data_IF_151649066912
#
_entry.id   IF_151649066912
#
_cell.length_a   1.000
_cell.length_b   1.000
_cell.length_c   1.000
_cell.angle_alpha   90.00
_cell.angle_beta   90.00
_cell.angle_gamma   90.00
#
_symmetry.space_group_name_H-M   'P 1'
#
loop_
_entity.id
_entity.type
_entity.pdbx_description
1 polymer ?
#
# COMPACT_ATOMS: atom_id res chain seq x y z
N UNK A 1 5.08 66.80 14.86
CA UNK A 1 4.74 65.80 13.64
C UNK A 1 4.32 64.51 14.42
N UNK A 2 5.71 63.54 15.38
CA UNK A 2 5.17 62.26 15.78
C UNK A 2 3.80 62.45 16.42
N UNK A 3 3.50 63.19 17.47
CA UNK A 3 2.45 63.34 18.13
C UNK A 3 1.20 63.12 17.33
N UNK A 4 0.93 63.88 16.10
CA UNK A 4 -0.15 64.20 15.43
C UNK A 4 -0.34 62.62 14.67
N UNK A 5 0.22 62.06 14.44
CA UNK A 5 0.84 60.83 13.60
C UNK A 5 0.33 60.03 14.21
N UNK A 6 0.73 59.60 15.39
CA UNK A 6 0.17 58.64 16.26
C UNK A 6 -1.70 59.07 16.98
N UNK A 7 -1.91 60.43 17.11
CA UNK A 7 -3.25 60.48 17.33
C UNK A 7 -4.11 60.27 16.06
N UNK A 8 -3.44 60.18 15.12
CA UNK A 8 -4.50 59.98 13.47
C UNK A 8 -4.60 57.94 13.65
N UNK A 9 -3.55 57.55 13.68
CA UNK A 9 -3.61 56.25 13.77
C UNK A 9 -4.16 55.63 15.12
N UNK A 10 -4.94 56.13 16.15
CA UNK A 10 -5.32 55.64 17.05
C UNK A 10 -6.87 56.13 16.93
N UNK A 11 -7.17 57.03 15.92
CA UNK A 11 -8.22 57.61 15.21
C UNK A 11 -8.56 56.21 14.30
N UNK A 12 -8.04 56.26 13.47
CA UNK A 12 -8.28 55.27 12.43
C UNK A 12 -8.34 53.92 12.47
N UNK A 13 -7.88 53.30 13.94
CA UNK A 13 -7.86 52.15 14.49
C UNK A 13 -9.71 52.14 15.44
N UNK A 14 -9.86 53.11 16.18
CA UNK A 14 -11.68 53.40 16.67
C UNK A 14 -12.14 53.08 15.68
N UNK A 15 -12.09 54.28 14.76
CA UNK A 15 -12.94 53.98 13.27
C UNK A 15 -13.16 52.73 12.83
N UNK A 16 -12.25 51.97 12.76
CA UNK A 16 -11.85 50.07 11.92
C UNK A 16 -12.80 49.35 13.18
N UNK A 17 -13.07 49.43 14.33
CA UNK A 17 -13.63 49.10 15.52
C UNK A 17 -14.78 49.28 15.33
N UNK A 18 -15.16 50.56 15.53
CA UNK A 18 -16.60 50.87 15.29
C UNK A 18 -17.00 50.32 14.05
N UNK A 19 -16.56 50.25 13.03
CA UNK A 19 -17.19 49.71 11.46
C UNK A 19 -17.46 48.24 11.89
N UNK A 20 -16.28 47.27 12.34
CA UNK A 20 -16.27 46.47 12.30
C UNK A 20 -17.86 45.60 13.31
N UNK A 21 -18.03 46.48 14.37
CA UNK A 21 -19.21 46.27 15.43
C UNK A 21 -20.30 46.85 15.19
N UNK A 22 -20.19 47.44 14.09
CA UNK A 22 -21.56 48.06 12.84
C UNK A 22 -22.03 46.82 11.58
N UNK A 23 -20.46 46.28 11.17
CA UNK A 23 -20.73 45.16 9.94
C UNK A 23 -21.11 43.64 10.90
N UNK A 24 -20.49 43.77 11.78
CA UNK A 24 -20.63 42.20 12.30
C UNK A 24 -22.22 41.85 12.90
N UNK A 25 -22.75 42.15 13.22
CA UNK A 25 -24.31 42.52 13.56
C UNK A 25 -25.01 42.20 12.47
N UNK A 26 -24.61 42.71 11.17
CA UNK A 26 -25.61 42.68 10.09
C UNK A 26 -25.01 41.40 8.92
N UNK A 27 -24.50 40.34 9.49
CA UNK A 27 -24.10 39.06 8.64
C UNK A 27 -25.70 38.66 9.05
N UNK A 28 -26.19 38.35 7.44
CA UNK A 28 -27.33 37.61 7.48
C UNK A 28 -27.53 36.40 8.56
N UNK A 29 -27.93 36.21 9.23
CA UNK A 29 -28.76 34.89 10.36
C UNK A 29 -28.83 33.61 9.59
N UNK A 30 -28.63 33.44 8.27
CA UNK A 30 -28.41 32.43 7.30
C UNK A 30 -27.18 31.90 7.90
N UNK A 31 -26.24 32.88 7.58
CA UNK A 31 -24.39 32.45 8.25
C UNK A 31 -24.45 32.03 9.11
N UNK A 32 -25.38 32.40 10.16
CA UNK A 32 -25.18 31.20 11.79
C UNK A 32 -25.82 29.88 11.71
N UNK A 33 -27.04 30.47 10.40
CA UNK A 33 -27.45 28.58 10.63
C UNK A 33 -26.80 27.65 9.39
N UNK A 34 -26.42 28.48 9.08
CA UNK A 34 -24.65 27.33 7.88
C UNK A 34 -23.86 26.98 8.25
N UNK A 35 -23.64 28.21 9.78
CA UNK A 35 -22.63 27.34 10.91
C UNK A 35 -23.00 26.40 11.89
N UNK A 36 -24.13 26.78 12.44
CA UNK A 36 -24.67 25.64 12.87
C UNK A 36 -25.11 24.61 12.29
N UNK A 37 -25.64 24.07 11.29
CA UNK A 37 -25.92 23.57 10.25
C UNK A 37 -24.91 22.26 9.84
N UNK A 38 -23.84 23.36 9.72
CA UNK A 38 -22.07 22.72 9.18
C UNK A 38 -21.57 22.01 10.46
N UNK A 39 -21.77 21.99 11.85
CA UNK A 39 -21.20 21.93 13.12
C UNK A 39 -22.42 21.09 13.57
N UNK A 40 -23.52 20.67 13.36
CA UNK A 40 -24.65 19.69 13.81
C UNK A 40 -23.80 18.11 13.86
N UNK A 41 -23.05 18.25 13.76
CA UNK A 41 -21.75 16.68 13.66
C UNK A 41 -21.11 16.64 14.70
N UNK A 42 -20.66 15.58 15.14
CA UNK A 42 -19.60 14.92 16.08
C UNK A 42 -18.31 16.06 15.84
N UNK A 43 -17.90 16.43 17.04
CA UNK A 43 -16.65 16.72 16.65
C UNK A 43 -15.87 16.27 17.51
N UNK A 44 -14.44 16.19 17.06
CA UNK A 44 -13.65 15.67 18.37
C UNK A 44 -12.20 14.76 17.88
N UNK A 45 -11.51 13.78 17.70
CA UNK A 45 -10.30 13.26 17.59
C UNK A 45 -10.32 11.94 17.60
N UNK A 46 -10.52 11.72 16.03
CA UNK A 46 -10.33 10.37 15.82
C UNK A 46 -9.12 9.37 15.47
N UNK A 47 -8.90 8.90 16.21
CA UNK A 47 -7.65 8.00 16.78
C UNK A 47 -7.87 6.56 15.54
N UNK A 48 -6.33 6.67 14.88
CA UNK A 48 -6.37 5.80 14.04
C UNK A 48 -4.23 5.03 14.82
N UNK A 49 -4.71 3.82 14.40
CA UNK A 49 -3.18 2.81 15.14
C UNK A 49 -2.51 2.29 13.39
N UNK A 50 -0.96 2.51 13.51
CA UNK A 50 -0.24 1.74 12.68
C UNK A 50 0.57 0.77 12.95
N UNK A 51 0.12 -0.44 12.11
CA UNK A 51 1.49 -1.67 12.36
C UNK A 51 1.18 -2.01 10.86
N UNK A 52 2.07 -1.73 10.43
CA UNK A 52 2.36 -1.85 8.69
C UNK A 52 4.09 -2.03 8.59
N UNK A 53 4.29 -2.96 7.74
CA UNK A 53 5.26 -3.03 7.10
C UNK A 53 5.36 -3.01 5.97
N UNK A 54 4.47 -1.82 5.09
CA UNK A 54 4.06 -1.53 4.15
C UNK A 54 5.49 -0.26 3.82
N UNK A 55 5.99 -1.10 2.97
CA UNK A 55 7.26 0.31 2.36
C UNK A 55 7.34 1.07 1.09
N UNK A 56 7.32 2.15 0.61
CA UNK A 56 7.81 2.33 -0.61
C UNK A 56 8.98 3.43 -0.37
N UNK A 57 8.83 4.37 -1.98
CA UNK A 57 10.05 4.93 -2.15
C UNK A 57 10.24 6.55 -1.29
N UNK A 58 9.03 6.91 -0.38
CA UNK A 58 8.99 7.92 0.10
C UNK A 58 8.37 7.08 1.60
N UNK A 59 8.34 8.42 2.39
CA UNK A 59 6.96 7.93 3.60
C UNK A 59 5.74 7.93 3.77
N UNK A 60 5.29 6.84 3.98
CA UNK A 60 3.75 6.76 3.32
C UNK A 60 2.83 7.40 5.07
N UNK A 61 3.66 7.56 5.97
CA UNK A 61 2.73 8.72 6.83
C UNK A 61 2.65 10.36 6.12
N UNK A 62 3.86 10.84 5.33
CA UNK A 62 3.31 11.90 4.84
C UNK A 62 2.25 12.32 4.07
N UNK A 63 2.22 10.91 3.12
CA UNK A 63 1.05 10.39 1.78
C UNK A 63 -0.05 10.63 3.15
N UNK A 64 -0.40 9.67 3.73
CA UNK A 64 -1.25 10.27 5.12
C UNK A 64 -1.70 10.80 5.58
N UNK A 65 -0.69 12.20 6.33
CA UNK A 65 -0.93 13.16 6.44
C UNK A 65 -1.36 14.41 5.99
N UNK A 66 -1.05 14.09 4.64
CA UNK A 66 -1.46 15.36 3.45
C UNK A 66 -2.93 15.05 3.16
N UNK A 67 -3.73 13.79 3.08
CA UNK A 67 -4.93 13.34 2.96
C UNK A 67 -5.44 13.25 4.36
N UNK A 68 -5.07 13.22 5.59
CA UNK A 68 -5.89 13.62 6.86
C UNK A 68 -6.14 15.13 6.86
N UNK A 69 -5.10 15.92 5.84
CA UNK A 69 -5.48 17.48 6.15
C UNK A 69 -5.97 17.90 5.30
N UNK A 70 -6.71 17.12 4.31
CA UNK A 70 -7.36 17.37 3.45
C UNK A 70 -9.06 16.78 3.39
N UNK A 71 -8.85 16.26 4.37
CA UNK A 71 -10.10 15.51 5.25
C UNK A 71 -10.61 16.70 5.80
N UNK A 72 -9.93 16.96 6.88
CA UNK A 72 -9.82 18.24 8.14
C UNK A 72 -10.79 19.34 7.83
N UNK A 73 -10.00 19.91 6.47
CA UNK A 73 -10.52 20.72 6.00
C UNK A 73 -11.82 20.54 5.69
N UNK A 74 -12.57 19.46 4.93
CA UNK A 74 -13.91 19.23 4.80
C UNK A 74 -14.81 19.08 6.14
N UNK A 75 -14.21 18.49 7.33
CA UNK A 75 -14.96 18.45 8.44
C UNK A 75 -14.52 19.18 9.30
N UNK A 76 -14.51 20.33 9.26
CA UNK A 76 -14.43 21.44 10.46
C UNK A 76 -14.76 20.59 11.81
N UNK A 77 -13.61 20.81 12.68
CA UNK A 77 -14.17 19.96 14.15
C UNK A 77 -14.15 18.85 14.31
N UNK A 78 -13.74 18.06 13.00
CA UNK A 78 -12.84 16.85 13.47
C UNK A 78 -11.31 16.69 12.92
N UNK A 79 -11.23 15.78 13.73
CA UNK A 79 -9.31 15.57 13.17
C UNK A 79 -8.75 14.20 13.76
N UNK A 80 -7.97 13.66 12.76
CA UNK A 80 -7.63 12.57 12.76
C UNK A 80 -6.06 12.54 13.78
N UNK A 81 -5.47 11.38 14.29
CA UNK A 81 -4.55 10.94 14.73
C UNK A 81 -3.91 10.01 15.15
N UNK A 82 -2.96 9.79 13.91
CA UNK A 82 -2.63 8.54 13.78
C UNK A 82 -1.28 7.45 14.61
N UNK A 83 -1.18 6.56 15.36
CA UNK A 83 0.15 6.09 16.62
C UNK A 83 0.62 5.06 16.42
N UNK A 84 1.60 4.99 16.14
CA UNK A 84 2.46 3.79 15.56
C UNK A 84 2.08 2.66 16.68
N UNK A 85 1.89 2.04 16.57
CA UNK A 85 1.83 0.29 17.59
C UNK A 85 2.34 -0.41 16.97
N UNK A 86 3.10 -1.54 17.77
CA UNK A 86 3.36 -2.87 17.53
C UNK A 86 2.42 -4.24 16.83
N UNK A 87 3.25 -4.87 16.42
CA UNK A 87 1.77 -6.40 16.23
C UNK A 87 1.00 -6.63 17.57
N UNK A 88 1.98 -6.49 18.51
CA UNK A 88 1.31 -6.80 20.14
C UNK A 88 -0.31 -6.02 20.24
N UNK A 89 0.18 -4.58 20.48
CA UNK A 89 -0.85 -4.06 20.44
C UNK A 89 -2.23 -3.88 19.69
N UNK A 90 -1.62 -3.96 17.90
CA UNK A 90 -3.02 -4.14 17.03
C UNK A 90 -3.64 -5.48 16.89
N UNK A 91 -3.15 -6.67 17.93
CA UNK A 91 -3.88 -7.68 18.06
C UNK A 91 -4.69 -7.87 19.18
N UNK A 92 -4.34 -6.95 19.97
CA UNK A 92 -4.97 -6.86 21.55
C UNK A 92 -5.89 -5.68 21.47
N UNK A 93 -6.79 -5.30 20.11
CA UNK A 93 -7.55 -4.37 19.29
C UNK A 93 -8.71 -4.05 20.68
N UNK A 94 -8.10 -3.40 22.23
CA UNK A 94 -9.39 -3.36 22.80
C UNK A 94 -9.46 -3.63 24.33
N UNK A 95 -8.37 -4.74 24.63
CA UNK A 95 -8.49 -5.81 25.80
C UNK A 95 -7.57 -5.43 26.50
N UNK A 96 -6.95 -4.48 26.73
CA UNK A 96 -6.31 -4.20 27.68
C UNK A 96 -6.71 -2.79 28.37
N UNK A 97 -7.65 -2.55 28.03
CA UNK A 97 -8.11 -1.58 29.09
C UNK A 97 -7.82 -0.32 28.46
N UNK A 98 -7.15 -0.14 27.56
CA UNK A 98 -6.88 0.96 26.81
C UNK A 98 -7.90 1.43 25.90
N UNK A 99 -8.67 2.50 25.58
CA UNK A 99 -9.66 2.85 24.55
C UNK A 99 -9.64 2.51 23.23
N UNK A 100 -10.29 1.38 22.57
CA UNK A 100 -9.82 1.15 21.35
C UNK A 100 -9.88 2.48 20.26
N UNK A 101 -8.59 2.42 19.20
CA UNK A 101 -8.71 3.40 17.73
C UNK A 101 -10.20 2.88 17.53
N UNK A 102 -10.62 3.86 16.23
CA UNK A 102 -11.55 4.26 15.33
C UNK A 102 -11.14 3.66 14.20
N UNK A 103 -9.57 3.43 13.96
CA UNK A 103 -9.49 3.18 12.79
C UNK A 103 -8.02 2.28 13.00
N UNK A 104 -8.14 1.38 12.10
CA UNK A 104 -6.21 0.77 12.01
C UNK A 104 -5.84 0.78 10.50
N UNK A 105 -4.39 1.20 10.38
CA UNK A 105 -3.72 0.65 9.63
C UNK A 105 -2.95 -0.30 9.47
N UNK A 106 -2.83 -1.43 8.76
CA UNK A 106 -2.16 -2.63 8.62
C UNK A 106 -1.65 -3.29 7.11
N UNK A 107 -0.47 -3.89 7.43
CA UNK A 107 0.05 -4.76 6.46
C UNK A 107 -0.79 -6.25 6.70
N UNK A 108 -0.86 -7.15 5.53
CA UNK A 108 -1.35 -8.50 5.35
C UNK A 108 0.28 -9.07 6.10
N UNK A 109 -1.04 -10.10 7.07
CA UNK A 109 0.36 -10.86 7.98
C UNK A 109 0.16 -10.42 9.26
N UNK A 110 0.05 -8.78 9.40
CA UNK A 110 -0.13 -8.11 11.16
C UNK A 110 -1.30 -8.86 11.73
N UNK A 111 -1.55 -9.35 12.69
CA UNK A 111 -2.59 -9.95 13.35
C UNK A 111 -3.73 -8.83 13.67
N UNK A 112 -4.79 -8.89 13.07
CA UNK A 112 -6.22 -8.01 13.10
C UNK A 112 -7.13 -9.07 13.83
N UNK A 113 -7.85 -8.65 14.81
CA UNK A 113 -9.48 -9.53 15.22
C UNK A 113 -10.13 -8.65 14.04
N UNK A 114 -10.53 -9.76 13.01
CA UNK A 114 -11.75 -8.84 12.08
C UNK A 114 -12.93 -9.17 12.79
N UNK A 115 -13.17 -9.90 13.96
CA UNK A 115 -14.44 -9.33 14.40
C UNK A 115 -14.72 -8.57 15.24
N UNK A 116 -13.72 -7.31 15.75
CA UNK A 116 -13.72 -5.86 15.91
C UNK A 116 -13.58 -4.91 14.94
N UNK A 117 -13.76 -5.60 13.62
CA UNK A 117 -13.63 -4.40 12.65
C UNK A 117 -14.92 -4.39 11.99
N UNK A 118 -15.74 -3.40 11.88
CA UNK A 118 -17.08 -3.06 10.73
C UNK A 118 -16.94 -3.25 9.49
N UNK A 119 -17.61 -3.97 8.73
CA UNK A 119 -18.01 -4.34 7.30
C UNK A 119 -18.02 -2.69 6.53
N UNK A 120 -17.39 -2.39 5.48
CA UNK A 120 -17.09 -1.57 4.98
C UNK A 120 -17.36 -1.41 3.29
N UNK A 121 -18.39 -0.47 3.21
CA UNK A 121 -19.12 -0.45 1.99
C UNK A 121 -18.53 0.10 1.09
N UNK A 122 -17.01 0.07 0.61
CA UNK A 122 -16.19 0.83 -0.25
C UNK A 122 -15.68 0.22 -0.58
N UNK A 123 -15.73 0.17 -2.24
CA UNK A 123 -15.00 -0.94 -3.54
C UNK A 123 -13.63 -0.19 -3.88
N UNK A 124 -12.43 -1.19 -3.04
CA UNK A 124 -11.33 -1.23 -4.26
C UNK A 124 -11.30 -1.87 -5.39
N UNK A 125 -10.65 -1.90 -6.34
CA UNK A 125 -10.29 -2.72 -7.61
C UNK A 125 -9.71 -3.83 -6.80
N UNK A 126 -9.46 -3.92 -5.54
CA UNK A 126 -8.41 -5.02 -5.26
C UNK A 126 -8.78 -5.28 -4.45
N UNK A 127 -10.02 -6.44 -4.06
CA UNK A 127 -10.22 -7.62 -2.90
C UNK A 127 -9.09 -8.21 -2.52
N UNK A 128 -8.85 -8.17 -1.38
CA UNK A 128 -8.30 -8.95 -0.46
C UNK A 128 -9.17 -10.14 0.33
N UNK A 129 -10.27 -10.63 -0.17
CA UNK A 129 -10.61 -11.54 0.92
C UNK A 129 -11.53 -10.87 1.71
N UNK A 130 -11.99 -9.75 2.08
CA UNK A 130 -12.78 -9.21 3.10
C UNK A 130 -13.24 -8.25 2.73
N UNK A 131 -14.74 -7.78 3.44
CA UNK A 131 -15.26 -6.82 3.50
C UNK A 131 -15.13 -5.39 4.66
N UNK A 132 -13.93 -6.41 5.68
CA UNK A 132 -13.57 -5.46 7.02
C UNK A 132 -12.16 -4.45 6.35
N UNK A 133 -11.74 -5.26 5.71
CA UNK A 133 -10.70 -4.65 5.48
C UNK A 133 -10.26 -4.05 4.46
N UNK A 134 -9.93 -2.91 4.17
CA UNK A 134 -10.07 -2.26 2.54
C UNK A 134 -8.31 -1.81 2.43
N UNK A 135 -8.34 -2.33 0.84
CA UNK A 135 -6.65 -1.48 0.68
C UNK A 135 -7.08 -0.69 0.33
N UNK A 136 -6.07 0.24 1.03
CA UNK A 136 -5.81 1.73 0.31
C UNK A 136 -4.68 2.28 0.14
N UNK A 137 -3.42 1.35 -0.49
CA UNK A 137 -2.23 1.89 -1.30
C UNK A 137 -1.61 0.09 -1.68
N UNK A 138 -1.12 -0.12 -2.50
CA UNK A 138 -0.10 -1.25 -2.46
C UNK A 138 0.83 -0.65 -3.31
N UNK A 139 2.08 -1.71 -3.48
CA UNK A 139 3.27 -1.80 -3.84
C UNK A 139 3.30 -3.10 -5.32
N UNK A 140 4.48 -3.23 -5.20
CA UNK A 140 4.76 -4.98 -6.25
C UNK A 140 5.99 -4.65 -6.05
N UNK A 141 6.43 -6.21 -6.72
CA UNK A 141 7.75 -6.46 -7.71
C UNK A 141 7.63 -6.27 -9.29
N UNK A 142 9.27 -6.21 -9.42
CA UNK A 142 9.59 -5.87 -10.77
C UNK A 142 10.99 -6.74 -11.21
N UNK A 143 11.26 -7.00 -12.21
CA UNK A 143 13.03 -7.57 -12.67
C UNK A 143 13.38 -5.97 -12.68
N UNK A 144 14.36 -6.20 -11.89
CA UNK A 144 15.42 -4.95 -12.96
C UNK A 144 16.63 -5.91 -13.25
N UNK A 145 17.21 -5.49 -14.63
CA UNK A 145 18.20 -5.65 -15.33
C UNK A 145 19.65 -5.18 -15.80
N UNK A 146 20.56 -5.31 -15.77
CA UNK A 146 21.92 -4.48 -16.18
C UNK A 146 21.96 -4.67 -17.70
N UNK A 147 21.87 -3.80 -18.55
CA UNK A 147 21.93 -3.64 -20.16
C UNK A 147 23.07 -4.45 -20.11
N UNK A 148 24.33 -3.90 -19.69
CA UNK A 148 26.12 -4.18 -20.15
C UNK A 148 26.07 -5.86 -19.70
N UNK A 149 24.91 -6.85 -18.94
CA UNK A 149 25.26 -7.59 -18.70
C UNK A 149 24.55 -8.47 -19.29
N UNK A 150 23.21 -8.51 -19.58
CA UNK A 150 21.57 -8.90 -20.42
C UNK A 150 20.99 -8.27 -21.35
N UNK A 151 20.87 -9.27 -22.91
CA UNK A 151 20.25 -8.22 -23.46
C UNK A 151 18.96 -7.92 -23.31
N UNK A 152 18.24 -7.92 -22.23
CA UNK A 152 16.65 -8.06 -21.91
C UNK A 152 16.39 -8.88 -20.57
N UNK A 153 15.08 -8.81 -19.62
CA UNK A 153 14.77 -9.37 -18.68
C UNK A 153 15.09 -11.16 -18.86
N UNK A 154 15.34 -11.68 -18.09
CA UNK A 154 15.46 -12.88 -17.73
C UNK A 154 14.18 -13.66 -18.33
N UNK A 155 14.40 -14.59 -18.66
CA UNK A 155 13.16 -15.63 -18.61
C UNK A 155 13.12 -16.99 -17.45
N UNK A 156 12.40 -17.19 -16.93
CA UNK A 156 12.51 -18.37 -15.76
C UNK A 156 13.38 -19.19 -16.35
N UNK A 157 13.16 -19.57 -18.03
CA UNK A 157 14.23 -20.86 -18.23
C UNK A 157 15.61 -20.22 -18.33
N UNK A 158 15.68 -19.32 -18.32
CA UNK A 158 16.97 -18.83 -18.73
C UNK A 158 17.91 -18.77 -17.11
N UNK A 159 17.43 -19.29 -16.01
CA UNK A 159 17.61 -19.25 -14.97
C UNK A 159 18.40 -20.01 -14.43
N UNK A 160 20.01 -20.26 -14.21
CA UNK A 160 20.42 -21.14 -13.14
C UNK A 160 20.41 -20.86 -11.89
N UNK A 161 20.00 -19.65 -11.50
CA UNK A 161 20.06 -18.93 -10.26
C UNK A 161 19.14 -18.23 -9.51
N UNK A 162 18.38 -17.77 -8.91
CA UNK A 162 17.98 -16.73 -8.33
C UNK A 162 18.07 -15.99 -7.51
N UNK A 163 18.60 -14.93 -7.15
CA UNK A 163 19.28 -14.21 -5.84
C UNK A 163 17.81 -13.27 -5.48
N UNK A 164 17.96 -13.39 -4.13
CA UNK A 164 16.27 -13.02 -3.13
C UNK A 164 17.03 -12.07 -2.34
N UNK A 165 17.20 -10.54 -2.27
CA UNK A 165 17.07 -9.59 -1.11
C UNK A 165 16.69 -10.87 0.15
N UNK A 166 17.38 -10.60 1.76
CA UNK A 166 16.72 -11.14 2.77
C UNK A 166 15.98 -9.63 3.45
N UNK A 167 14.56 -10.08 3.59
CA UNK A 167 13.70 -9.23 4.06
C UNK A 167 13.67 -10.15 5.46
N UNK A 168 12.86 -9.70 6.22
CA UNK A 168 12.53 -10.35 7.63
C UNK A 168 11.43 -10.98 7.74
N UNK A 169 10.48 -10.40 6.58
CA UNK A 169 8.88 -10.94 5.83
C UNK A 169 9.08 -11.89 5.32
N UNK A 170 10.02 -12.21 4.44
CA UNK A 170 9.89 -13.36 3.83
C UNK A 170 8.86 -13.16 1.98
N UNK A 171 8.47 -11.61 2.38
CA UNK A 171 8.03 -11.09 0.80
C UNK A 171 9.08 -11.24 -0.04
N UNK A 172 9.82 -11.23 -0.07
CA UNK A 172 10.83 -11.19 -1.37
C UNK A 172 11.40 -13.15 -2.00
N UNK A 173 10.76 -14.10 -0.99
CA UNK A 173 10.55 -14.99 -0.97
C UNK A 173 9.75 -15.54 -2.12
N UNK A 174 8.14 -14.93 -1.11
CA UNK A 174 6.69 -14.71 -2.32
C UNK A 174 6.89 -14.03 -3.28
N UNK A 175 7.68 -13.07 -3.86
CA UNK A 175 7.70 -12.91 -5.04
C UNK A 175 8.36 -13.59 -5.92
N UNK A 176 9.36 -14.46 -5.58
CA UNK A 176 9.83 -15.11 -6.59
C UNK A 176 9.26 -16.34 -6.43
N UNK A 177 8.36 -16.61 -5.86
CA UNK A 177 7.81 -18.03 -6.20
C UNK A 177 6.65 -17.64 -7.02
N UNK A 178 5.79 -16.68 -6.96
CA UNK A 178 4.60 -15.92 -7.62
C UNK A 178 5.57 -15.69 -9.51
N UNK A 179 6.54 -14.84 -9.33
CA UNK A 179 7.51 -14.88 -10.83
C UNK A 179 7.50 -16.22 -11.58
N UNK A 180 7.99 -17.50 -10.61
CA UNK A 180 8.47 -18.74 -10.64
C UNK A 180 7.12 -19.26 -11.28
N UNK A 181 5.91 -19.09 -10.70
CA UNK A 181 4.97 -19.49 -10.86
C UNK A 181 3.80 -18.93 -12.32
N UNK A 182 4.06 -17.55 -12.39
CA UNK A 182 3.86 -16.70 -13.25
C UNK A 182 4.03 -17.78 -14.75
N UNK A 183 5.15 -18.10 -14.73
CA UNK A 183 6.01 -18.86 -16.23
C UNK A 183 5.21 -19.69 -16.63
N UNK A 184 4.13 -20.29 -15.92
CA UNK A 184 3.78 -21.36 -16.33
C UNK A 184 1.74 -20.78 -16.64
N UNK A 185 1.54 -19.11 -16.27
CA UNK A 185 0.04 -18.65 -16.83
C UNK A 185 -0.27 -18.84 -18.29
N UNK A 186 -1.22 -18.94 -18.64
CA UNK A 186 -2.18 -19.42 -19.94
C UNK A 186 -1.79 -17.56 -20.63
N UNK A 187 -2.25 -17.32 -21.58
CA UNK A 187 -2.27 -16.09 -22.51
C UNK A 187 -3.42 -15.12 -22.16
N UNK A 188 -3.81 -15.99 -20.74
CA UNK A 188 -5.57 -15.38 -20.32
C UNK A 188 -5.38 -14.24 -18.99
N UNK A 189 -3.56 -15.33 -19.06
CA UNK A 189 -2.69 -14.83 -17.00
C UNK A 189 -3.56 -15.72 -15.96
N UNK A 190 -4.38 -16.73 -16.44
CA UNK A 190 -4.96 -17.78 -15.58
C UNK A 190 -3.64 -18.97 -15.37
N UNK A 191 -3.44 -19.14 -14.02
CA UNK A 191 -3.33 -20.52 -13.67
C UNK A 191 -3.65 -21.87 -14.02
N UNK A 192 -3.93 -22.52 -14.92
CA UNK A 192 -4.59 -23.99 -15.20
C UNK A 192 -4.03 -24.48 -13.74
N UNK A 193 -4.12 -24.80 -12.69
CA UNK A 193 -3.88 -25.55 -11.55
C UNK A 193 -4.39 -26.81 -11.93
N UNK A 194 -5.18 -27.50 -12.83
CA UNK A 194 -5.57 -28.68 -13.13
C UNK A 194 -4.67 -29.28 -14.26
N UNK A 195 -3.72 -28.47 -14.80
CA UNK A 195 -3.39 -28.89 -15.88
C UNK A 195 -2.29 -29.66 -15.71
N UNK A 196 -2.37 -31.16 -15.98
CA UNK A 196 -1.47 -32.31 -16.09
C UNK A 196 0.15 -31.74 -16.27
N UNK A 197 0.24 -30.88 -17.43
CA UNK A 197 1.56 -30.05 -17.74
C UNK A 197 2.14 -29.62 -16.94
N UNK A 198 1.36 -28.57 -15.67
CA UNK A 198 1.89 -28.41 -14.46
C UNK A 198 2.60 -29.12 -13.46
N UNK A 199 1.69 -30.44 -13.49
CA UNK A 199 2.48 -31.49 -12.53
C UNK A 199 3.87 -31.76 -12.86
N UNK A 200 3.70 -31.90 -14.37
CA UNK A 200 5.13 -32.30 -15.15
C UNK A 200 6.02 -31.73 -15.31
N UNK A 201 5.64 -29.92 -15.69
CA UNK A 201 6.52 -28.79 -15.86
C UNK A 201 7.65 -28.22 -14.11
N UNK A 202 6.56 -28.67 -13.52
CA UNK A 202 6.88 -28.38 -12.17
C UNK A 202 8.36 -29.14 -11.55
N UNK A 203 8.70 -30.57 -12.05
CA UNK A 203 9.37 -31.38 -11.64
C UNK A 203 10.38 -31.11 -12.44
N UNK A 204 10.62 -30.17 -13.92
CA UNK A 204 11.26 -29.87 -15.06
C UNK A 204 11.96 -28.74 -14.46
N UNK A 205 11.04 -27.79 -13.43
CA UNK A 205 11.81 -27.07 -13.18
C UNK A 205 12.91 -26.90 -12.26
N UNK A 206 11.98 -27.62 -11.23
CA UNK A 206 12.81 -28.05 -9.77
C UNK A 206 13.69 -29.01 -10.53
N UNK A 207 14.05 -30.31 -11.48
CA UNK A 207 15.02 -30.42 -12.11
C UNK A 207 15.87 -29.60 -13.02
N UNK A 208 15.29 -28.28 -13.55
CA UNK A 208 15.89 -27.45 -14.05
C UNK A 208 17.28 -26.66 -12.59
N UNK A 209 17.12 -26.64 -11.54
CA UNK A 209 18.04 -26.45 -10.23
C UNK A 209 18.28 -24.97 -10.46
N UNK A 210 17.27 -24.32 -10.44
CA UNK A 210 16.94 -22.84 -10.38
C UNK A 210 17.25 -22.68 -8.43
N UNK A 211 18.49 -22.32 -8.08
CA UNK A 211 18.80 -22.33 -7.06
C UNK A 211 18.52 -20.82 -6.48
N UNK A 212 17.83 -20.66 -4.98
CA UNK A 212 17.11 -19.55 -4.53
C UNK A 212 18.66 -19.10 -3.65
N UNK A 213 19.23 -18.25 -3.80
CA UNK A 213 20.07 -17.52 -3.48
C UNK A 213 20.01 -16.30 -2.01
N UNK A 214 19.71 -16.52 -1.13
CA UNK A 214 19.43 -15.28 -0.19
C UNK A 214 20.84 -14.70 -0.17
N UNK A 215 20.93 -13.52 -0.76
CA UNK A 215 22.32 -12.39 -0.23
C UNK A 215 22.01 -10.92 0.20
N UNK A 216 22.54 -10.60 1.16
CA UNK A 216 22.10 -9.26 1.83
C UNK A 216 22.57 -8.39 0.80
N UNK A 217 24.18 -8.91 0.32
CA UNK A 217 24.50 -7.61 -0.79
C UNK A 217 23.93 -7.20 -1.97
N UNK A 218 22.82 -8.25 -2.50
CA UNK A 218 22.49 -8.62 -3.53
C UNK A 218 22.00 -7.09 -4.47
N UNK A 219 21.31 -6.14 -3.41
CA UNK A 219 21.54 -5.06 -4.26
C UNK A 219 22.05 -4.20 -4.46
N UNK A 220 23.27 -4.16 -3.10
CA UNK A 220 24.98 -3.32 -3.75
C UNK A 220 25.55 -4.22 -4.81
N UNK A 221 25.42 -5.42 -4.79
CA UNK A 221 26.08 -6.34 -6.34
C UNK A 221 25.69 -5.66 -7.36
N UNK A 222 24.27 -5.81 -7.91
CA UNK A 222 23.02 -5.02 -8.47
C UNK A 222 24.48 -3.62 -8.67
N UNK A 223 24.09 -2.92 -7.99
CA UNK A 223 24.55 -1.54 -8.10
C UNK A 223 25.92 -1.14 -8.46
N UNK A 224 26.76 -2.86 -8.31
CA UNK A 224 28.33 -2.17 -8.58
C UNK A 224 28.35 -2.92 -9.67
N UNK A 225 27.48 -3.27 -10.58
CA UNK A 225 27.47 -4.12 -12.07
C UNK A 225 27.55 -5.31 -11.87
N UNK A 226 27.65 -6.06 -10.81
CA UNK A 226 28.14 -7.41 -10.39
C UNK A 226 26.97 -8.68 -10.49
N UNK A 227 26.25 -8.03 -10.30
CA UNK A 227 24.93 -8.82 -10.59
C UNK A 227 23.81 -8.95 -11.89
N UNK A 228 23.59 -9.42 -12.55
CA UNK A 228 23.12 -9.24 -13.86
C UNK A 228 21.58 -8.85 -13.79
N UNK A 229 20.89 -9.28 -12.43
CA UNK A 229 19.19 -8.82 -12.47
C UNK A 229 19.02 -9.36 -11.30
N UNK A 230 17.68 -9.02 -10.66
CA UNK A 230 17.21 -9.22 -9.25
C UNK A 230 15.35 -8.45 -9.49
N UNK A 231 14.95 -9.34 -8.34
CA UNK A 231 13.81 -9.13 -8.49
C UNK A 231 13.48 -8.13 -6.96
N UNK A 232 12.95 -7.10 -7.24
CA UNK A 232 13.07 -5.47 -6.37
C UNK A 232 11.47 -4.76 -6.15
N UNK A 233 11.81 -4.97 -5.20
CA UNK A 233 9.82 -3.58 -4.78
C UNK A 233 10.05 -2.58 -4.94
N UNK A 234 8.81 -1.66 -4.92
CA UNK A 234 8.59 0.06 -5.61
C UNK A 234 9.77 0.69 -4.52
N UNK A 235 10.04 -0.02 -3.26
CA UNK A 235 11.04 0.97 -2.09
C UNK A 235 12.90 0.74 -2.78
N UNK A 236 13.14 -1.00 -3.32
CA UNK A 236 13.96 -0.47 -3.75
C UNK A 236 14.33 0.12 -5.33
N UNK A 237 13.81 0.13 -6.01
CA UNK A 237 13.30 0.98 -7.29
C UNK A 237 13.25 2.62 -7.26
N UNK A 238 12.68 3.00 -5.93
CA UNK A 238 12.97 4.32 -5.15
C UNK A 238 14.80 4.72 -5.24
N UNK A 239 15.01 3.62 -4.48
CA UNK A 239 16.48 3.97 -4.88
C UNK A 239 17.47 3.60 -5.78
N UNK A 240 17.00 3.04 -6.70
CA UNK A 240 17.96 2.84 -8.21
C UNK A 240 18.09 4.33 -8.77
N UNK A 241 16.56 4.47 -8.59
CA UNK A 241 16.18 6.09 -9.41
C UNK A 241 17.42 6.78 -8.83
N UNK A 242 17.45 7.03 -7.50
CA UNK A 242 17.96 7.71 -6.81
C UNK A 242 19.48 7.89 -7.26
N UNK A 243 20.07 6.79 -7.47
CA UNK A 243 21.55 6.51 -7.30
C UNK A 243 21.84 7.06 -9.24
N UNK A 244 21.18 6.52 -10.06
CA UNK A 244 20.75 6.79 -11.78
C UNK A 244 20.95 8.14 -11.84
N UNK A 245 19.96 9.05 -10.87
CA UNK A 245 19.98 10.34 -11.36
C UNK A 245 21.41 10.91 -10.49
N UNK A 246 21.66 10.55 -9.63
CA UNK A 246 23.18 11.07 -9.32
C UNK A 246 24.26 10.41 -9.82
N UNK A 247 24.12 9.89 -11.42
CA UNK A 247 25.12 9.17 -12.56
C UNK A 247 25.67 7.90 -11.79
N UNK A 248 25.51 7.40 -10.70
CA UNK A 248 25.33 6.08 -9.78
C UNK A 248 25.04 4.94 -10.44
N UNK A 249 25.67 3.69 -10.41
CA UNK A 249 25.14 2.37 -10.67
C UNK A 249 25.34 1.72 -12.42
N UNK A 250 24.59 0.88 -12.41
CA UNK A 250 24.78 0.65 -13.77
C UNK A 250 23.41 1.07 -14.76
N UNK A 251 23.56 0.53 -15.75
CA UNK A 251 22.47 1.21 -16.97
C UNK A 251 21.94 -0.18 -17.19
N UNK A 252 20.26 0.14 -16.33
CA UNK A 252 19.13 -0.94 -16.07
C UNK A 252 17.86 -0.63 -16.43
N UNK A 253 17.14 -1.51 -16.79
CA UNK A 253 15.89 -1.55 -16.95
C UNK A 253 14.93 -2.16 -16.40
N UNK A 254 13.34 -2.04 -16.35
CA UNK A 254 12.52 -2.98 -15.55
C UNK A 254 12.07 -3.86 -16.91
N UNK A 255 11.41 -5.01 -16.29
CA UNK A 255 10.30 -5.64 -17.08
C UNK A 255 9.73 -6.42 -16.06
N UNK A 256 8.37 -6.72 -16.33
CA UNK A 256 7.62 -7.46 -15.50
C UNK A 256 8.23 -9.13 -15.42
N UNK A 257 7.52 -9.75 -14.06
CA UNK A 257 8.05 -10.71 -13.47
C UNK A 257 7.71 -11.71 -14.06
N UNK A 258 6.45 -11.78 -15.02
CA UNK A 258 5.94 -12.42 -15.33
C UNK A 258 4.25 -12.11 -15.58
N UNK A 259 3.32 -12.96 -15.69
CA UNK A 259 1.52 -12.50 -16.22
C UNK A 259 0.53 -12.47 -14.71
N UNK A 260 1.51 -13.20 -13.93
CA UNK A 260 0.78 -12.82 -12.26
C UNK A 260 1.80 -11.94 -11.79
N UNK A 261 1.11 -11.04 -11.26
CA UNK A 261 1.92 -9.90 -10.54
C UNK A 261 1.71 -11.01 -8.87
N UNK A 262 2.23 -10.13 -7.35
CA UNK A 262 2.55 -10.69 -6.01
C UNK A 262 1.89 -9.71 -5.91
N UNK A 263 0.47 -9.51 -5.23
CA UNK A 263 -0.02 -8.11 -4.71
C UNK A 263 0.14 -8.23 -3.19
N UNK A 264 1.19 -8.34 -2.19
CA UNK A 264 1.19 -9.02 -1.09
C UNK A 264 1.61 -7.40 -0.42
N UNK A 265 2.44 -6.53 -1.19
CA UNK A 265 2.57 -4.75 -0.80
C UNK A 265 1.56 -4.24 -0.71
N UNK A 266 0.41 -4.84 0.86
CA UNK A 266 -1.02 -4.11 0.70
C UNK A 266 -0.95 -3.03 1.86
N UNK A 267 -1.39 -1.96 2.10
CA UNK A 267 -1.61 -0.88 3.07
C UNK A 267 -3.02 -0.96 3.39
N UNK A 268 -3.89 -1.91 4.30
CA UNK A 268 -5.12 -1.73 4.30
C UNK A 268 -5.43 -0.79 5.41
N UNK A 269 -6.93 -0.67 5.61
CA UNK A 269 -7.49 0.15 6.94
C UNK A 269 -8.99 -1.15 7.07
N UNK A 270 -8.82 -0.97 8.12
CA UNK A 270 -9.86 -1.35 8.91
C UNK A 270 -10.91 -0.39 9.76
N UNK A 271 -12.21 -0.01 9.92
CA UNK A 271 -13.04 0.77 10.84
C UNK A 271 -13.44 -0.26 12.10
N UNK A 272 -13.22 0.11 13.08
CA UNK A 272 -13.24 -0.45 15.02
C UNK A 272 -14.33 -0.57 14.67
N UNK A 273 -14.95 -1.29 15.37
CA UNK A 273 -16.66 -1.06 16.23
C UNK A 273 -16.06 -0.53 17.19
N UNK A 274 -16.82 0.51 17.83
CA UNK A 274 -17.15 1.06 18.78
C UNK A 274 -18.31 0.77 19.29
N UNK A 275 -18.60 0.32 20.64
CA UNK A 275 -19.81 -0.32 21.18
C UNK A 275 -20.45 0.40 22.24
N UNK A 276 -20.02 2.13 22.18
CA UNK A 276 -20.55 2.72 22.89
C UNK A 276 -21.71 3.82 22.02
N UNK A 277 -22.60 4.70 23.15
CA UNK A 277 -23.70 4.98 22.58
C UNK A 277 -23.04 7.04 21.53
N UNK A 278 -21.76 7.04 21.45
CA UNK A 278 -21.17 7.51 20.60
C UNK A 278 -20.58 7.24 19.40
N UNK A 279 -20.56 6.39 19.19
CA UNK A 279 -19.49 5.18 18.68
C UNK A 279 -20.22 5.22 17.08
N UNK A 280 -21.62 5.07 16.50
CA UNK A 280 -22.20 5.13 15.40
C UNK A 280 -21.66 6.62 14.37
N UNK A 281 -21.43 7.85 15.40
CA UNK A 281 -21.39 8.75 14.63
C UNK A 281 -19.58 9.38 14.26
N UNK A 282 -18.62 8.43 15.16
CA UNK A 282 -17.16 8.15 15.14
C UNK A 282 -16.79 7.26 13.68
N UNK A 283 -17.82 5.92 14.11
CA UNK A 283 -17.78 5.00 13.02
C UNK A 283 -18.13 6.12 11.39
N UNK A 284 -19.04 6.15 11.30
CA UNK A 284 -19.27 6.63 9.94
C UNK A 284 -18.55 7.61 9.73
N UNK A 285 -18.10 8.61 10.40
CA UNK A 285 -16.56 9.60 10.12
C UNK A 285 -15.01 8.64 9.64
N UNK A 286 -15.06 7.57 10.72
CA UNK A 286 -14.04 6.57 10.17
C UNK A 286 -14.14 5.74 8.66
N UNK A 287 -15.79 6.06 8.47
CA UNK A 287 -15.80 4.82 7.19
C UNK A 287 -15.85 5.98 5.92
N UNK A 288 -16.16 7.15 6.23
CA UNK A 288 -15.89 8.21 5.50
C UNK A 288 -14.75 8.60 5.14
N UNK A 289 -14.00 8.35 6.21
CA UNK A 289 -12.57 8.63 5.71
C UNK A 289 -11.76 7.34 4.95
N UNK A 290 -11.97 6.33 5.46
CA UNK A 290 -11.80 5.04 4.60
C UNK A 290 -12.11 5.17 3.19
N UNK A 291 -13.35 5.58 2.81
CA UNK A 291 -14.09 6.23 1.47
C UNK A 291 -13.40 7.26 0.78
N UNK A 292 -12.52 8.32 1.28
CA UNK A 292 -11.89 9.11 1.45
C UNK A 292 -10.92 9.02 0.75
N UNK A 293 -10.16 7.93 1.31
CA UNK A 293 -8.23 7.22 0.69
C UNK A 293 -8.63 7.14 -0.32
N UNK A 294 -9.38 6.40 -0.90
CA UNK A 294 -9.91 6.00 -2.35
C UNK A 294 -10.44 7.14 -3.58
N UNK A 295 -10.34 7.99 -2.36
CA UNK A 295 -10.78 9.22 -3.74
C UNK A 295 -9.38 9.77 -4.62
N UNK A 296 -9.36 9.74 -6.09
CA UNK A 296 -8.69 10.52 -6.41
C UNK A 296 -7.61 11.32 -6.57
N UNK A 297 -8.14 12.24 -5.66
CA UNK A 297 -7.22 12.98 -5.10
C UNK A 297 -5.91 12.32 -3.77
N UNK A 298 -6.38 11.49 -3.18
CA UNK A 298 -5.57 10.76 -2.38
C UNK A 298 -4.77 9.43 -3.18
N UNK A 299 -5.36 9.19 -4.01
CA UNK A 299 -4.46 8.28 -4.92
C UNK A 299 -3.45 8.79 -5.67
N UNK A 300 -3.77 9.79 -6.01
CA UNK A 300 -3.12 10.63 -7.36
C UNK A 300 -1.51 10.90 -6.25
N UNK A 301 -1.82 11.36 -4.98
CA UNK A 301 -0.89 11.17 -4.41
C UNK A 301 0.66 10.19 -3.67
N UNK A 302 0.19 8.83 -3.91
CA UNK A 302 0.63 8.05 -3.57
C UNK A 302 1.87 8.17 -4.97
N UNK A 303 1.76 8.55 -5.85
CA UNK A 303 3.39 8.95 -6.71
C UNK A 303 4.12 9.50 -6.00
N UNK A 304 3.60 10.78 -5.24
CA UNK A 304 4.33 11.20 -4.48
C UNK A 304 5.78 10.81 -3.73
N UNK A 305 5.26 9.25 -3.41
CA UNK A 305 5.88 8.55 -2.54
C UNK A 305 6.51 7.06 -2.99
N UNK A 306 6.17 7.08 -4.49
CA UNK A 306 6.42 5.82 -4.98
C UNK A 306 5.46 4.42 -4.40
N UNK A 307 4.37 4.98 -4.39
CA UNK A 307 3.05 4.30 -4.46
C UNK A 307 2.20 3.49 -5.17
N UNK A 308 1.25 2.96 -5.43
CA UNK A 308 0.42 2.69 -6.43
C UNK A 308 -0.85 2.60 -5.78
N UNK A 309 -1.62 3.49 -6.85
CA UNK A 309 -3.14 3.27 -6.75
C UNK A 309 -3.75 2.09 -6.91
N UNK A 310 -5.07 1.73 -5.24
CA UNK A 310 -6.06 0.60 -5.55
C UNK A 310 -7.01 0.35 -6.07
N UNK A 311 -7.05 1.93 -6.94
CA UNK A 311 -7.93 2.42 -7.85
C UNK A 311 -7.52 2.27 -9.49
N UNK A 312 -8.20 2.78 -9.86
CA UNK A 312 -8.50 2.97 -11.40
C UNK A 312 -7.64 4.26 -11.74
N UNK A 313 -7.27 5.15 -11.14
CA UNK A 313 -6.14 6.24 -11.01
C UNK A 313 -4.76 5.46 -11.40
N UNK A 314 -4.31 5.89 -12.79
CA UNK A 314 -2.80 5.65 -13.06
C UNK A 314 -1.76 6.56 -13.03
N UNK A 315 -0.81 6.31 -12.67
CA UNK A 315 0.15 7.31 -11.99
C UNK A 315 1.44 7.44 -12.81
N UNK A 316 1.94 6.17 -13.41
CA UNK A 316 2.98 6.43 -13.70
C UNK A 316 3.00 5.92 -15.31
N UNK A 317 1.81 6.67 -16.12
CA UNK A 317 2.22 5.96 -17.78
C UNK A 317 3.39 6.10 -18.43
N UNK A 318 3.80 7.81 -17.87
CA UNK A 318 5.58 7.75 -18.72
C UNK A 318 6.38 7.75 -17.87
N UNK A 319 6.37 7.23 -16.33
CA UNK A 319 7.70 6.51 -15.94
C UNK A 319 8.27 5.22 -15.80
N UNK A 320 9.72 5.41 -17.03
CA UNK A 320 10.33 4.50 -17.46
C UNK A 320 10.72 3.05 -16.37
N UNK A 321 10.32 3.14 -14.70
CA UNK A 321 10.82 2.32 -14.00
C UNK A 321 9.55 2.16 -13.61
N UNK A 322 8.83 2.49 -13.08
CA UNK A 322 7.59 2.27 -12.74
C UNK A 322 6.23 1.86 -13.60
N UNK A 323 6.04 2.70 -14.35
CA UNK A 323 5.26 2.22 -15.68
C UNK A 323 4.77 0.68 -15.90
N UNK A 324 5.98 0.04 -16.23
CA UNK A 324 6.07 -1.54 -16.15
C UNK A 324 5.40 -2.47 -15.13
N UNK A 325 5.88 -1.50 -13.55
CA UNK A 325 5.10 -2.45 -12.38
C UNK A 325 3.56 -1.83 -12.22
N UNK A 326 3.33 -1.08 -12.42
CA UNK A 326 1.83 -0.18 -12.81
C UNK A 326 1.19 -1.10 -12.87
N UNK A 327 1.58 -1.37 -14.79
CA UNK A 327 0.87 -1.97 -15.73
C UNK A 327 0.77 -3.74 -15.51
N UNK A 328 2.04 -4.08 -14.44
CA UNK A 328 1.76 -5.99 -14.05
C UNK A 328 0.49 -5.62 -13.09
N UNK A 329 0.90 -4.74 -12.08
CA UNK A 329 0.07 -4.66 -10.66
C UNK A 329 -1.41 -4.46 -11.58
N UNK A 330 -2.25 -3.93 -12.82
CA UNK A 330 -3.43 -3.43 -13.16
C UNK A 330 -3.45 -5.09 -14.15
N UNK A 331 -2.47 -5.59 -13.95
CA UNK A 331 -3.13 -6.93 -15.03
C UNK A 331 -4.23 -8.21 -14.58
N UNK A 332 -4.62 -8.95 -14.92
CA UNK A 332 -6.05 -9.43 -14.64
C UNK A 332 -5.49 -10.37 -13.53
N UNK A 333 -4.63 -10.62 -13.27
CA UNK A 333 -3.83 -11.78 -12.18
C UNK A 333 -2.93 -11.49 -11.38
N UNK A 334 -3.67 -11.56 -10.23
CA UNK A 334 -2.93 -11.23 -8.79
C UNK A 334 -2.91 -11.83 -8.11
N UNK A 335 -1.39 -12.30 -7.60
CA UNK A 335 -1.43 -13.48 -6.43
C UNK A 335 -1.82 -12.25 -5.30
N UNK A 336 -2.80 -12.48 -4.60
CA UNK A 336 -3.56 -11.52 -3.41
C UNK A 336 -3.57 -12.22 -1.90
N UNK A 337 -2.56 -12.10 -0.84
CA UNK A 337 -2.89 -12.37 0.71
C UNK A 337 -4.29 -12.09 0.82
N UNK A 338 -5.06 -12.80 1.76
CA UNK A 338 -5.71 -12.31 2.63
C UNK A 338 -5.47 -11.87 3.75
N UNK A 339 -6.63 -11.00 3.81
CA UNK A 339 -6.53 -9.18 4.79
C UNK A 339 -5.98 -9.92 6.01
N UNK A 340 -6.56 -10.93 6.76
CA UNK A 340 -6.36 -11.66 8.07
C UNK A 340 -5.92 -12.83 8.08
N UNK A 341 -4.97 -13.39 6.82
CA UNK A 341 -3.65 -14.29 6.67
C UNK A 341 -2.96 -14.58 8.44
N UNK A 342 -3.07 -15.52 8.85
CA UNK A 342 -2.27 -15.71 9.76
C UNK A 342 -0.72 -16.03 9.43
N UNK A 343 -0.52 -15.86 8.11
CA UNK A 343 0.89 -16.46 6.99
C UNK A 343 1.90 -16.05 8.30
N UNK A 344 2.65 -17.42 8.57
CA UNK A 344 4.28 -16.77 9.20
C UNK A 344 5.10 -16.55 8.03
N UNK A 345 6.03 -15.69 8.12
CA UNK A 345 6.64 -15.15 7.19
C UNK A 345 8.01 -16.07 7.35
N UNK A 346 7.80 -16.89 8.57
CA UNK A 346 9.60 -17.66 8.66
C UNK A 346 9.22 -19.00 7.57
N UNK A 347 8.11 -19.26 7.26
CA UNK A 347 7.83 -20.51 6.54
C UNK A 347 7.54 -19.93 5.62
N UNK A 348 7.69 -19.09 4.27
CA UNK A 348 7.76 -18.70 3.19
C UNK A 348 8.90 -19.63 2.67
N UNK A 349 9.83 -19.15 3.07
CA UNK A 349 11.28 -19.55 2.22
C UNK A 349 11.47 -21.02 1.90
N UNK A 350 10.60 -22.05 3.50
CA UNK A 350 10.91 -23.47 3.02
C UNK A 350 9.48 -23.75 2.33
N UNK A 351 8.70 -22.99 2.01
CA UNK A 351 7.63 -23.88 1.27
C UNK A 351 7.96 -23.45 0.02
N UNK A 352 8.88 -22.10 -0.23
CA UNK A 352 8.75 -22.06 -1.86
C UNK A 352 10.08 -23.24 -2.28
N UNK A 353 11.49 -22.99 -1.18
CA UNK A 353 12.02 -24.42 -1.39
C UNK A 353 11.28 -25.73 -1.59
N UNK A 354 10.39 -25.85 -0.92
CA UNK A 354 9.59 -27.38 -1.24
C UNK A 354 9.08 -27.66 -2.59
N UNK A 355 8.57 -26.14 -2.85
CA UNK A 355 7.88 -26.09 -4.47
C UNK A 355 9.16 -26.35 -5.68
N UNK A 356 10.36 -25.59 -5.12
CA UNK A 356 11.50 -25.42 -6.39
C UNK A 356 11.80 -26.88 -6.20
N UNK A 357 11.89 -27.89 -5.58
CA UNK A 357 12.59 -29.38 -5.17
C UNK A 357 11.24 -30.22 -6.18
N UNK A 358 9.89 -29.86 -6.48
CA UNK A 358 8.84 -30.52 -6.54
C UNK A 358 8.48 -31.11 -5.66
N UNK A 359 8.69 -31.23 -4.69
CA UNK A 359 8.20 -31.91 -3.17
C UNK A 359 6.40 -31.52 -3.19
N UNK A 360 6.23 -30.02 -3.48
CA UNK A 360 4.79 -29.59 -3.37
C UNK A 360 4.23 -29.09 -4.99
N UNK A 361 3.16 -28.95 -5.20
CA UNK A 361 2.02 -28.68 -6.57
C UNK A 361 1.95 -26.82 -6.30
N UNK A 362 2.08 -26.22 -7.30
CA UNK A 362 1.94 -25.03 -7.55
C UNK A 362 0.58 -24.52 -6.51
N UNK A 363 -0.75 -25.47 -6.77
CA UNK A 363 -1.98 -24.73 -6.04
C UNK A 363 -1.80 -24.93 -4.37
N UNK A 364 -0.88 -25.91 -3.95
CA UNK A 364 -0.45 -26.52 -2.62
C UNK A 364 1.02 -25.10 -2.10
N UNK A 365 1.44 -24.99 -2.84
CA UNK A 365 2.36 -23.74 -2.50
C UNK A 365 1.80 -22.59 -2.37
N UNK A 366 0.90 -21.79 -3.30
CA UNK A 366 -0.22 -20.61 -3.09
C UNK A 366 -1.04 -20.93 -1.90
N UNK A 367 -1.35 -21.81 -1.71
CA UNK A 367 -1.95 -22.20 -0.73
C UNK A 367 -1.19 -21.91 0.39
N UNK A 368 -0.57 -22.81 0.92
CA UNK A 368 0.51 -22.71 2.03
C UNK A 368 1.01 -21.30 2.08
N UNK A 369 1.50 -20.59 1.07
CA UNK A 369 1.78 -19.45 1.29
C UNK A 369 0.61 -18.30 1.88
N UNK A 370 -0.26 -18.65 1.65
CA UNK A 370 -2.09 -17.79 2.01
C UNK A 370 -2.02 -16.74 0.71
N UNK A 371 -1.99 -17.40 -0.61
CA UNK A 371 -2.07 -16.43 -1.47
C UNK A 371 -3.30 -16.72 -2.37
N UNK A 372 -4.12 -16.00 -2.81
CA UNK A 372 -4.96 -16.61 -4.07
C UNK A 372 -5.16 -15.68 -5.16
N UNK A 373 -4.89 -16.45 -6.02
CA UNK A 373 -5.49 -15.81 -7.80
C UNK A 373 -6.52 -15.50 -7.84
N UNK A 374 -6.37 -13.90 -8.21
CA UNK A 374 -7.55 -12.98 -8.51
C UNK A 374 -7.37 -12.32 -9.43
N UNK A 375 -8.34 -11.67 -10.09
CA UNK A 375 -8.58 -10.66 -11.65
C UNK A 375 -8.50 -9.29 -10.80
N UNK A 376 -7.72 -8.48 -11.64
CA UNK A 376 -7.97 -6.71 -11.31
C UNK A 376 -9.19 -7.10 -11.62
N UNK A 377 -10.36 -6.39 -10.77
CA UNK A 377 -11.58 -5.65 -11.09
C UNK A 377 -11.58 -4.44 -11.22
N UNK A 378 -11.89 -4.00 -12.41
CA UNK A 378 -12.10 -2.18 -12.94
C UNK A 378 -13.19 -2.04 -11.94
N UNK A 379 -13.59 -0.81 -11.22
CA UNK A 379 -14.62 -0.64 -10.74
C UNK A 379 -15.39 0.28 -11.70
N UNK A 380 -16.64 -0.88 -11.64
CA UNK A 380 -17.67 0.01 -12.63
C UNK A 380 -18.56 1.34 -12.33
#
# INVERSE_FOLDING_TARGET
MRKSLQLLCLICVLALIVAAARIFPRLPADSQSYVEKKYAGWNGVLRGWISSEWSCGGSFVRWLNACVAGFEKRHEGVYLEFTEVDAAAMADLGDSGIRPPELVLFSPGVQVDAARLLPLDAQAALNCGSDRALPVAMGGYIWVYNRALCDGAPTIDDLDALTILPDGSGRSFTAAAVALLSGHADTDGEIELSDPGLDLGLPAMAQSGVELIQSESALTDFINGELPYLIVSQAEIARLIRLRDAGRGPDWACAATGEVACADQLLLLGVVDQSDEAGGQREALAAEFAAYLLGEDCQKKLADIGGFAVTDVQLYSSHSAYAPMEALLRSRSLAVPDAFSEHSPGDTASIVREFLRGNIGAEAALMRLGLEIKGYESPT
#
